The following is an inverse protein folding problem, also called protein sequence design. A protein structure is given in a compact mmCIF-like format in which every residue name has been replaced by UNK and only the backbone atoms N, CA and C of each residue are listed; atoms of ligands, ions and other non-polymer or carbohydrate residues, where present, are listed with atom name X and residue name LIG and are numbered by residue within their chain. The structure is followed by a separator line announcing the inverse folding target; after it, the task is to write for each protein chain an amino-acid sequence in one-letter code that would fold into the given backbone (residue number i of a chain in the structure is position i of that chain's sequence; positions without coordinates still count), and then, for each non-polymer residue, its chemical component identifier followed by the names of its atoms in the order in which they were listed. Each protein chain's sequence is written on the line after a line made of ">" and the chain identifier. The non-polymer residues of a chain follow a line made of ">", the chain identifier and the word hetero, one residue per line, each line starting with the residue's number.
data_IF_018663414396
#
_entry.id   IF_018663414396
#
_cell.length_a   1.000
_cell.length_b   1.000
_cell.length_c   1.000
_cell.angle_alpha   90.00
_cell.angle_beta   90.00
_cell.angle_gamma   90.00
#
_symmetry.space_group_name_H-M   'P 1'
#
loop_
_entity.id
_entity.type
_entity.pdbx_description
1 polymer ?
#
# COMPACT_ATOMS: atom_id res chain seq x y z
N UNK A 1 -14.14 0.91 5.84
CA UNK A 1 -12.90 -0.42 6.16
C UNK A 1 -12.87 -1.14 7.27
N UNK A 2 -12.43 -2.26 7.54
CA UNK A 2 -11.80 -2.44 8.76
C UNK A 2 -10.78 -1.47 9.65
N UNK A 3 -9.81 -1.14 8.78
CA UNK A 3 -8.68 -0.17 9.62
C UNK A 3 -9.52 1.37 10.08
N UNK A 4 -10.63 2.15 9.45
CA UNK A 4 -11.39 3.00 9.73
C UNK A 4 -12.35 2.79 10.93
N UNK A 5 -12.95 1.56 10.99
CA UNK A 5 -13.63 0.88 12.31
C UNK A 5 -13.07 0.97 13.65
N UNK A 6 -11.53 0.12 13.24
CA UNK A 6 -10.81 -0.03 14.45
C UNK A 6 -9.79 0.99 14.87
N UNK A 7 -10.15 2.55 14.62
CA UNK A 7 -9.29 3.52 14.83
C UNK A 7 -8.19 3.36 14.45
N UNK A 8 -7.47 2.77 14.24
CA UNK A 8 -6.46 2.27 13.69
C UNK A 8 -5.13 3.46 12.79
N UNK A 9 -6.26 3.82 12.21
CA UNK A 9 -5.96 5.23 10.80
C UNK A 9 -5.28 6.22 11.59
N UNK A 10 -3.70 7.01 10.79
CA UNK A 10 -3.70 7.82 11.49
C UNK A 10 -4.05 9.24 10.34
N UNK A 11 -4.85 10.31 10.97
CA UNK A 11 -5.46 11.10 10.19
C UNK A 11 -3.83 11.71 8.55
N UNK A 12 -3.20 11.49 8.70
CA UNK A 12 -2.12 11.43 7.37
C UNK A 12 -2.89 10.12 6.70
N UNK A 13 -2.62 8.87 6.32
CA UNK A 13 -3.09 7.62 6.15
C UNK A 13 -4.73 8.00 5.53
N UNK A 14 -5.55 8.40 5.93
CA UNK A 14 -6.63 8.92 5.41
C UNK A 14 -6.77 9.59 4.54
N UNK A 15 -5.95 10.85 4.66
CA UNK A 15 -5.94 11.91 3.11
C UNK A 15 -5.43 10.81 1.98
N UNK A 16 -4.28 10.11 2.01
CA UNK A 16 -3.91 9.19 1.28
C UNK A 16 -4.97 7.99 0.58
N UNK A 17 -5.60 7.79 1.74
CA UNK A 17 -6.57 6.64 1.32
C UNK A 17 -8.28 7.50 0.28
N UNK A 18 -8.16 8.73 0.89
CA UNK A 18 -9.68 9.15 0.14
C UNK A 18 -8.97 9.63 -1.62
N UNK A 19 -7.80 10.05 -1.61
CA UNK A 19 -7.25 10.36 -3.18
C UNK A 19 -7.18 9.28 -3.92
N UNK A 20 -6.83 7.93 -3.04
CA UNK A 20 -7.04 6.89 -3.80
C UNK A 20 -8.54 6.50 -4.00
N UNK A 21 -9.67 6.78 -3.15
CA UNK A 21 -10.96 6.59 -3.50
C UNK A 21 -11.42 7.33 -4.86
N UNK A 22 -11.18 8.61 -4.61
CA UNK A 22 -11.18 9.83 -5.74
C UNK A 22 -10.92 9.52 -7.17
N UNK A 23 -9.72 8.88 -7.16
CA UNK A 23 -8.95 8.05 -8.57
C UNK A 23 -9.30 6.83 -8.55
N UNK A 24 -10.65 6.36 -8.11
CA UNK A 24 -10.98 4.75 -8.30
C UNK A 24 -10.03 3.76 -8.16
N UNK A 25 -8.64 4.11 -7.24
CA UNK A 25 -7.83 3.23 -6.85
C UNK A 25 -8.23 2.25 -5.89
N UNK A 26 -7.70 0.92 -5.99
CA UNK A 26 -8.21 0.12 -4.92
C UNK A 26 -6.81 0.27 -3.28
N UNK A 27 -7.09 0.85 -2.66
CA UNK A 27 -6.12 1.03 -1.29
C UNK A 27 -6.60 0.90 -0.26
N UNK A 28 -5.93 0.40 0.52
CA UNK A 28 -5.83 -0.26 2.44
C UNK A 28 -4.57 0.44 2.83
N UNK A 29 -5.00 0.67 4.42
CA UNK A 29 -3.54 0.38 5.11
C UNK A 29 -3.11 -0.74 5.21
N UNK A 30 -1.67 -0.43 5.48
CA UNK A 30 -1.00 -1.49 6.32
C UNK A 30 -0.84 -2.04 7.63
N UNK A 31 -1.69 -3.44 8.08
CA UNK A 31 -1.39 -3.83 9.25
C UNK A 31 -1.09 -3.34 10.37
N UNK A 32 -1.17 -2.56 11.17
CA UNK A 32 -0.05 -2.01 12.26
C UNK A 32 1.08 -1.30 11.51
N UNK A 33 1.04 -0.81 10.55
CA UNK A 33 1.56 0.20 9.98
C UNK A 33 1.47 1.52 9.57
N UNK A 34 1.90 2.53 10.07
CA UNK A 34 1.63 3.69 9.38
C UNK A 34 1.85 4.30 7.69
N UNK A 35 1.52 3.18 7.03
CA UNK A 35 1.25 2.62 5.21
C UNK A 35 0.29 2.69 4.68
N UNK A 36 0.37 3.14 3.20
CA UNK A 36 -0.80 2.42 2.15
C UNK A 36 -0.39 1.39 1.14
N UNK A 37 -0.67 0.77 1.18
CA UNK A 37 -1.03 -0.30 -0.58
C UNK A 37 -1.95 -0.14 -1.20
N UNK A 38 -1.96 0.04 -2.55
CA UNK A 38 -2.61 0.00 -3.63
C UNK A 38 -2.79 -0.93 -4.87
N UNK A 39 -3.59 -0.88 -5.58
CA UNK A 39 -3.04 -2.05 -6.89
C UNK A 39 -3.63 -1.15 -7.62
N UNK A 40 -3.08 -1.54 -8.83
CA UNK A 40 -3.39 -1.60 -10.34
C UNK A 40 -2.27 -0.01 -10.79
N UNK A 41 -2.33 -0.37 -12.07
CA UNK A 41 -1.43 1.03 -12.69
C UNK A 41 -1.39 2.32 -12.54
N UNK A 42 -2.56 2.50 -11.98
CA UNK A 42 -2.41 3.89 -11.58
C UNK A 42 -2.31 4.19 -10.19
N UNK A 43 -2.10 3.40 -9.24
CA UNK A 43 -1.70 3.11 -8.45
C UNK A 43 -0.41 4.58 -8.11
N UNK A 44 0.49 3.87 -8.78
CA UNK A 44 1.73 5.02 -8.46
C UNK A 44 1.73 5.85 -8.71
N UNK A 45 1.07 6.43 -9.78
CA UNK A 45 0.75 7.80 -9.75
C UNK A 45 0.08 8.35 -8.81
N UNK A 46 -0.91 7.99 -8.07
CA UNK A 46 -1.48 8.92 -7.16
C UNK A 46 -0.49 8.91 -5.70
N UNK A 47 0.01 7.94 -5.54
CA UNK A 47 0.67 7.36 -4.21
C UNK A 47 2.10 8.37 -4.25
N UNK A 48 2.72 8.44 -5.52
CA UNK A 48 4.18 9.67 -5.11
C UNK A 48 3.52 10.69 -5.03
N UNK A 49 2.02 11.42 -4.58
CA UNK A 49 1.70 12.88 -4.58
C UNK A 49 1.92 12.99 -2.77
N UNK A 50 2.57 11.63 -2.43
CA UNK A 50 2.60 11.37 -1.30
C UNK A 50 3.98 11.19 -0.03
N UNK A 51 4.49 10.73 -1.00
CA UNK A 51 6.04 9.88 -0.65
C UNK A 51 7.18 9.31 -1.89
N UNK A 52 7.85 8.41 -1.54
CA UNK A 52 8.08 6.96 -1.97
C UNK A 52 7.43 6.27 -2.18
N UNK A 53 7.18 5.79 -3.61
CA UNK A 53 6.42 4.80 -3.88
C UNK A 53 7.41 3.46 -3.86
N UNK A 54 7.32 2.38 -3.50
CA UNK A 54 7.80 0.88 -3.91
C UNK A 54 6.72 0.06 -4.76
N UNK A 55 6.98 -0.69 -6.26
CA UNK A 55 6.87 -1.42 -6.43
C UNK A 55 6.82 -2.50 -6.26
N UNK A 56 5.72 -2.75 -5.95
CA UNK A 56 5.51 -4.65 -5.61
C UNK A 56 4.72 -5.63 -6.67
N UNK A 57 5.12 -6.98 -5.92
CA UNK A 57 4.47 -7.45 -7.08
C UNK A 57 4.30 -9.32 -6.26
N UNK A 58 2.91 -9.63 -6.47
CA UNK A 58 2.44 -10.27 -5.70
C UNK A 58 3.59 -11.72 -5.88
N UNK A 59 3.95 -12.22 -4.28
CA UNK A 59 4.62 -13.85 -4.62
C UNK A 59 3.80 -14.72 -4.61
N UNK A 60 4.39 -15.59 -5.52
CA UNK A 60 3.66 -16.56 -6.34
C UNK A 60 4.21 -18.26 -5.54
N UNK A 61 5.02 -17.60 -4.70
CA UNK A 61 6.02 -19.20 -3.80
C UNK A 61 6.38 -17.91 -2.68
N UNK A 62 6.04 -19.07 -1.82
CA UNK A 62 6.63 -18.69 -0.30
C UNK A 62 7.83 -19.13 -0.12
N UNK A 63 8.54 -19.25 1.31
CA UNK A 63 10.03 -18.75 1.83
C UNK A 63 10.23 -20.04 0.98
N UNK A 64 11.45 -19.74 0.21
CA UNK A 64 12.81 -21.24 -0.14
C UNK A 64 14.28 -20.39 -0.35
N UNK A 65 15.03 -21.61 -0.27
CA UNK A 65 16.82 -21.06 0.05
C UNK A 65 17.01 -20.77 -1.34
N UNK A 66 18.05 -19.57 -1.97
CA UNK A 66 18.41 -19.34 -2.48
C UNK A 66 20.52 -19.66 -2.59
N UNK A 67 20.85 -19.81 -3.74
CA UNK A 67 22.55 -20.37 -3.43
C UNK A 67 23.28 -18.47 -3.65
N UNK A 68 23.60 -18.38 -2.69
CA UNK A 68 24.19 -16.75 -3.36
C UNK A 68 25.56 -17.31 -4.03
N UNK A 69 26.20 -16.97 -4.87
CA UNK A 69 27.39 -16.72 -5.42
C UNK A 69 28.18 -15.22 -5.23
N UNK A 70 29.32 -15.18 -4.59
CA UNK A 70 30.31 -14.00 -4.58
C UNK A 70 30.23 -13.31 -5.83
#
# INVERSE_FOLDING_TARGET
>A
GFAEKSGLIAPEVHRVLEACDAAGVPASMTMLGNGVFACGEAAERVLSGFGEVYRLRVARRGAYIIEMKP
#
